data_IF_152249729703
#
_entry.id   IF_152249729703
#
_cell.length_a   1.000
_cell.length_b   1.000
_cell.length_c   1.000
_cell.angle_alpha   90.00
_cell.angle_beta   90.00
_cell.angle_gamma   90.00
#
_symmetry.space_group_name_H-M   'P 1'
#
loop_
_entity.id
_entity.type
_entity.pdbx_description
1 polymer ?
#
# COMPACT_ATOMS: atom_id res chain seq x y z
N UNK A 1 -1.93 9.60 24.22
CA UNK A 1 -2.26 8.44 23.62
C UNK A 1 -1.08 7.30 23.77
N UNK A 2 -1.93 6.41 24.35
CA UNK A 2 -1.13 5.22 24.55
C UNK A 2 -0.65 4.40 22.85
N UNK A 3 0.86 4.18 23.16
CA UNK A 3 1.57 3.27 21.58
C UNK A 3 0.66 1.74 21.81
N UNK A 4 0.39 1.52 20.96
CA UNK A 4 -0.16 -0.29 20.31
C UNK A 4 0.54 -0.51 19.71
N UNK A 5 1.51 0.22 18.65
CA UNK A 5 2.66 -1.02 18.08
C UNK A 5 3.42 0.48 16.85
N UNK A 6 4.03 0.20 16.87
CA UNK A 6 5.24 0.88 15.79
C UNK A 6 5.67 -0.08 14.64
N UNK A 7 5.61 -0.01 13.28
CA UNK A 7 5.57 -0.57 12.03
C UNK A 7 7.27 0.51 11.70
N UNK A 8 7.54 0.31 10.38
CA UNK A 8 8.54 0.51 9.88
C UNK A 8 7.84 2.37 9.10
N UNK A 9 7.17 2.20 8.87
CA UNK A 9 6.43 3.39 8.24
C UNK A 9 5.41 4.08 9.53
N UNK A 10 4.65 4.01 9.92
CA UNK A 10 3.54 4.18 10.74
C UNK A 10 3.78 3.79 12.35
N UNK A 11 2.83 4.45 13.57
CA UNK A 11 2.81 4.07 14.57
C UNK A 11 1.42 4.18 14.84
N UNK A 12 0.40 3.06 15.72
CA UNK A 12 -0.84 2.98 15.56
C UNK A 12 -1.09 3.17 17.30
N UNK A 13 -1.92 3.80 17.67
CA UNK A 13 -2.34 4.27 19.45
C UNK A 13 -3.54 3.67 19.56
N UNK A 14 -4.18 4.00 20.40
CA UNK A 14 -4.93 3.92 21.02
C UNK A 14 -5.75 5.57 20.45
N UNK A 15 -6.79 5.35 20.30
CA UNK A 15 -8.33 6.74 20.25
C UNK A 15 -8.73 6.63 20.94
N UNK A 16 -9.38 7.31 21.80
CA UNK A 16 -10.67 8.07 22.93
C UNK A 16 -12.01 6.77 22.56
N UNK A 17 -12.29 5.87 21.42
CA UNK A 17 -13.00 5.46 21.19
C UNK A 17 -12.64 3.66 20.66
N UNK A 18 -13.58 3.17 21.86
CA UNK A 18 -13.20 1.39 21.34
C UNK A 18 -13.15 1.27 19.82
N UNK A 19 -13.81 2.14 18.85
CA UNK A 19 -14.14 1.31 17.92
C UNK A 19 -12.94 1.77 16.87
N UNK A 20 -12.24 2.80 17.32
CA UNK A 20 -11.00 3.38 16.51
C UNK A 20 -9.03 3.20 16.89
N UNK A 21 -8.59 3.48 16.05
CA UNK A 21 -6.94 3.61 16.21
C UNK A 21 -6.74 4.76 15.81
N UNK A 22 -5.61 5.55 16.24
CA UNK A 22 -4.80 6.48 15.83
C UNK A 22 -3.64 5.84 15.07
N UNK A 23 -3.78 6.42 13.59
CA UNK A 23 -2.07 6.38 12.40
C UNK A 23 -2.07 7.38 12.48
N UNK A 24 -0.41 7.58 12.65
CA UNK A 24 0.65 8.90 12.62
C UNK A 24 1.62 7.85 11.64
N UNK A 25 1.64 8.67 10.08
CA UNK A 25 2.70 8.49 9.07
C UNK A 25 4.19 9.05 10.11
N UNK A 26 5.18 8.50 9.93
CA UNK A 26 6.44 8.75 10.30
C UNK A 26 7.40 9.22 8.64
N UNK A 27 8.61 10.10 9.29
CA UNK A 27 9.38 10.47 8.05
C UNK A 27 10.57 9.35 7.65
N UNK A 28 10.44 8.08 8.27
CA UNK A 28 11.35 6.98 8.12
C UNK A 28 10.72 6.37 6.85
N UNK A 29 12.14 5.88 5.96
CA UNK A 29 12.46 5.02 4.65
C UNK A 29 13.09 4.45 5.41
N UNK A 30 12.54 3.14 4.56
CA UNK A 30 13.09 1.88 5.48
C UNK A 30 12.91 1.06 3.94
N UNK A 31 14.70 0.04 3.66
CA UNK A 31 14.59 -1.03 2.79
C UNK A 31 15.44 -2.10 2.96
N UNK A 32 15.52 -3.17 1.55
CA UNK A 32 16.40 -4.44 2.59
C UNK A 32 16.05 -4.95 3.70
N UNK A 33 14.61 -5.13 4.42
CA UNK A 33 13.89 -5.75 5.18
C UNK A 33 14.45 -4.93 6.45
N UNK A 34 14.65 -3.15 6.51
CA UNK A 34 15.18 -2.92 7.51
C UNK A 34 16.57 -2.72 7.48
N UNK A 35 17.68 -3.30 6.79
CA UNK A 35 19.44 -2.70 6.34
C UNK A 35 18.92 -1.68 6.34
N UNK A 36 18.25 -0.86 4.98
CA UNK A 36 18.57 0.19 4.94
C UNK A 36 17.37 1.28 5.50
N UNK A 37 18.04 2.11 6.18
CA UNK A 37 17.15 3.32 6.59
C UNK A 37 17.59 4.44 6.94
N UNK A 38 16.74 5.58 6.57
CA UNK A 38 16.85 7.28 6.44
C UNK A 38 15.73 7.78 7.17
N UNK A 39 16.05 8.92 7.28
CA UNK A 39 14.83 9.88 7.54
C UNK A 39 14.90 10.94 6.88
N UNK A 40 13.74 11.04 6.09
CA UNK A 40 13.17 12.09 4.90
C UNK A 40 11.97 13.18 5.88
N UNK A 41 12.00 13.86 5.99
CA UNK A 41 11.33 15.19 6.28
C UNK A 41 9.73 15.87 5.72
N UNK A 42 8.88 15.10 5.68
CA UNK A 42 7.81 15.70 4.76
C UNK A 42 7.69 14.30 4.04
N UNK A 43 8.44 13.29 4.38
CA UNK A 43 7.78 11.98 3.88
C UNK A 43 6.34 11.54 4.12
N UNK A 44 6.30 11.51 5.70
CA UNK A 44 4.88 10.96 6.46
C UNK A 44 3.56 11.62 6.39
N UNK A 45 3.60 13.29 5.76
CA UNK A 45 2.56 13.89 5.32
C UNK A 45 2.53 13.90 3.66
N UNK A 46 3.34 13.53 3.22
CA UNK A 46 3.01 13.51 1.43
C UNK A 46 2.49 11.82 1.30
N UNK A 47 2.87 10.92 2.40
CA UNK A 47 2.15 9.60 2.27
C UNK A 47 0.59 9.38 2.88
N UNK A 48 0.39 10.32 3.64
CA UNK A 48 -0.81 10.52 4.42
C UNK A 48 -1.11 11.29 3.45
N UNK A 49 -1.40 12.47 2.72
CA UNK A 49 -2.57 13.37 1.75
C UNK A 49 -1.96 11.95 1.23
N UNK A 50 -1.33 11.57 0.25
CA UNK A 50 -1.52 10.84 -1.17
C UNK A 50 -2.77 9.33 -0.78
N UNK A 51 -2.65 8.67 0.31
CA UNK A 51 -3.17 7.90 1.18
C UNK A 51 -5.17 8.24 1.24
N UNK A 52 -4.78 9.41 1.80
CA UNK A 52 -6.08 9.64 2.14
C UNK A 52 -7.14 10.13 0.76
N UNK A 53 -6.26 11.13 -0.24
CA UNK A 53 -6.96 10.75 -1.60
C UNK A 53 -7.54 10.04 -2.34
N UNK A 54 -6.18 8.86 -2.33
CA UNK A 54 -6.84 7.42 -2.83
C UNK A 54 -7.65 6.73 -2.04
N UNK A 55 -7.71 6.84 -0.70
CA UNK A 55 -8.89 6.38 -0.11
C UNK A 55 -10.62 6.78 -0.24
N UNK A 56 -10.45 8.65 -0.08
CA UNK A 56 -11.57 9.04 -0.35
C UNK A 56 -12.01 8.56 -1.66
N UNK A 57 -11.45 8.41 -3.00
CA UNK A 57 -11.86 8.02 -4.71
C UNK A 57 -12.15 6.53 -4.30
N UNK A 58 -11.48 5.65 -3.78
CA UNK A 58 -11.97 4.50 -3.82
C UNK A 58 -13.39 4.14 -3.26
N UNK A 59 -13.40 4.62 -1.72
CA UNK A 59 -14.60 4.91 -0.91
C UNK A 59 -16.18 5.56 -2.27
N UNK A 60 -15.55 6.87 -2.98
CA UNK A 60 -16.90 6.95 -3.55
C UNK A 60 -17.43 6.30 -4.63
N UNK A 61 -16.09 4.88 -5.16
CA UNK A 61 -16.06 3.99 -5.68
C UNK A 61 -16.85 2.74 -5.45
N UNK A 62 -16.94 2.69 -4.11
CA UNK A 62 -17.58 1.58 -3.55
C UNK A 62 -16.65 0.74 -2.53
N UNK A 63 -15.69 1.13 -2.51
CA UNK A 63 -14.72 0.33 -1.69
C UNK A 63 -14.46 0.43 -0.31
N UNK A 64 -14.94 -0.15 0.34
CA UNK A 64 -14.73 -0.02 1.61
C UNK A 64 -13.77 0.31 1.89
N UNK A 65 -13.33 1.16 2.83
CA UNK A 65 -11.75 1.33 3.98
C UNK A 65 -11.74 1.70 5.09
N UNK A 66 -10.66 1.57 6.15
CA UNK A 66 -10.42 1.84 7.24
C UNK A 66 -10.45 3.24 7.81
N UNK A 67 -10.54 4.53 6.85
CA UNK A 67 -10.54 5.89 6.88
C UNK A 67 -11.52 6.25 7.98
N UNK A 68 -11.45 6.74 8.75
CA UNK A 68 -12.64 7.57 9.36
C UNK A 68 -12.40 9.12 9.05
N UNK A 69 -11.13 10.14 9.57
CA UNK A 69 -10.95 11.38 9.22
C UNK A 69 -9.64 11.40 9.33
N UNK A 70 -9.17 12.55 8.62
CA UNK A 70 -7.78 12.77 8.74
C UNK A 70 -7.82 14.09 9.98
N UNK A 71 -6.95 13.88 10.91
CA UNK A 71 -6.59 14.31 12.09
C UNK A 71 -5.99 16.04 11.55
N UNK A 72 -4.70 15.24 11.37
CA UNK A 72 -3.98 16.45 10.77
C UNK A 72 -2.95 15.92 10.01
N UNK A 73 -1.91 16.90 9.13
CA UNK A 73 -0.92 16.21 8.16
C UNK A 73 -0.70 14.49 8.30
N UNK A 74 -0.62 14.35 9.26
CA UNK A 74 0.48 13.19 9.72
C UNK A 74 -0.56 12.20 10.44
N UNK A 75 -1.51 12.71 10.60
CA UNK A 75 -2.69 11.43 11.76
C UNK A 75 -3.51 11.49 11.04
N UNK A 76 -4.30 9.91 11.17
CA UNK A 76 -5.49 9.77 10.65
C UNK A 76 -6.06 9.12 12.24
N UNK A 77 -7.20 9.00 11.58
CA UNK A 77 -8.35 8.48 13.10
C UNK A 77 -8.72 7.16 11.36
N UNK A 78 -8.93 5.83 12.03
CA UNK A 78 -9.09 4.51 11.23
C UNK A 78 -9.74 3.49 12.55
N UNK A 79 -10.86 2.86 11.52
CA UNK A 79 -11.63 1.10 11.93
C UNK A 79 -10.82 0.90 12.99
N UNK A 80 -10.97 0.71 14.34
CA UNK A 80 -10.31 -0.86 14.37
C UNK A 80 -10.85 -2.05 13.73
N UNK A 81 -9.87 -2.83 13.75
CA UNK A 81 -9.76 -4.23 13.03
C UNK A 81 -8.55 -4.98 13.29
N UNK A 82 -9.08 -6.31 13.32
CA UNK A 82 -8.26 -7.53 13.25
C UNK A 82 -7.30 -7.82 11.87
N UNK A 83 -6.05 -7.16 11.86
CA UNK A 83 -5.55 -7.38 10.47
C UNK A 83 -5.14 -8.76 10.34
N UNK A 84 -5.75 -9.25 8.91
CA UNK A 84 -5.18 -10.38 8.28
C UNK A 84 -3.66 -10.38 8.53
N UNK A 85 -2.89 -11.58 8.83
CA UNK A 85 -1.13 -11.49 8.50
C UNK A 85 -0.78 -11.88 7.16
N UNK A 86 -1.75 -11.61 6.27
CA UNK A 86 -1.84 -11.38 4.48
C UNK A 86 -1.31 -10.06 3.90
N UNK A 87 -0.48 -10.20 3.63
CA UNK A 87 -0.45 -9.07 2.31
C UNK A 87 -0.90 -9.29 0.70
N UNK A 88 -1.87 -8.49 0.08
CA UNK A 88 -2.13 -8.91 -1.40
C UNK A 88 -1.48 -7.99 -2.46
N UNK A 89 -0.55 -8.53 -2.95
CA UNK A 89 -0.08 -7.91 -3.89
C UNK A 89 -0.86 -7.80 -5.37
N UNK A 90 -0.76 -7.20 -5.97
CA UNK A 90 -1.28 -7.22 -7.45
C UNK A 90 0.06 -6.77 -8.27
N UNK A 91 0.08 -7.33 -9.55
CA UNK A 91 1.67 -6.53 -10.36
C UNK A 91 0.52 -6.29 -11.85
N UNK A 92 0.52 -5.32 -12.30
CA UNK A 92 0.16 -5.49 -14.01
C UNK A 92 1.87 -5.47 -14.64
N UNK A 93 2.68 -4.93 -14.55
CA UNK A 93 4.10 -5.39 -14.94
C UNK A 93 5.04 -6.14 -14.47
N UNK A 94 5.88 -6.18 -15.12
CA UNK A 94 7.64 -7.43 -14.05
C UNK A 94 7.79 -6.36 -13.64
N UNK A 95 8.13 -6.17 -12.38
CA UNK A 95 9.07 -5.76 -12.15
C UNK A 95 9.27 -5.91 -10.63
N UNK A 96 11.06 -5.28 -9.74
CA UNK A 96 11.33 -5.47 -8.31
C UNK A 96 10.99 -6.99 -7.82
N UNK A 97 10.97 -7.70 -6.70
CA UNK A 97 11.06 -8.86 -6.27
C UNK A 97 10.45 -10.15 -7.47
N UNK A 98 9.47 -9.63 -8.23
CA UNK A 98 9.01 -10.62 -9.13
C UNK A 98 9.37 -10.93 -10.51
N UNK A 99 10.27 -9.98 -10.78
CA UNK A 99 11.17 -9.72 -11.91
C UNK A 99 12.64 -10.86 -11.55
N UNK A 100 12.39 -10.59 -9.98
CA UNK A 100 14.02 -11.29 -9.62
C UNK A 100 13.80 -13.03 -9.44
N UNK A 101 12.77 -13.07 -8.47
CA UNK A 101 12.33 -14.47 -8.56
C UNK A 101 12.04 -15.13 -9.72
N UNK A 102 11.01 -14.90 -10.88
CA UNK A 102 10.71 -15.63 -12.05
C UNK A 102 12.14 -15.18 -13.22
N UNK A 103 12.91 -14.57 -13.41
CA UNK A 103 13.66 -14.44 -14.30
C UNK A 103 13.21 -13.53 -15.23
N UNK A 104 12.28 -12.52 -15.12
CA UNK A 104 11.68 -12.09 -16.19
C UNK A 104 12.09 -10.69 -16.10
N UNK A 105 12.45 -9.38 -17.41
CA UNK A 105 13.26 -8.12 -17.85
C UNK A 105 12.06 -7.40 -16.82
N UNK A 106 12.52 -6.35 -16.07
CA UNK A 106 11.42 -5.09 -15.27
C UNK A 106 11.68 -4.64 -16.45
N UNK A 107 9.99 -4.32 -16.75
CA UNK A 107 9.24 -3.54 -17.63
C UNK A 107 8.36 -4.12 -18.67
N UNK A 108 8.74 -5.56 -18.00
CA UNK A 108 7.64 -6.62 -18.91
C UNK A 108 5.98 -6.50 -18.81
N UNK A 109 5.65 -6.43 -19.58
CA UNK A 109 4.01 -6.46 -19.70
C UNK A 109 3.76 -7.49 -19.44
N UNK A 110 2.83 -7.80 -18.36
CA UNK A 110 2.05 -9.14 -18.29
C UNK A 110 0.96 -9.62 -18.96
N UNK A 111 0.97 -10.74 -19.66
CA UNK A 111 -0.22 -11.00 -20.65
C UNK A 111 -1.78 -11.09 -19.93
N UNK A 112 -1.82 -10.94 -18.12
CA UNK A 112 -2.60 -10.94 -17.33
C UNK A 112 -2.68 -10.03 -16.12
N UNK A 113 -3.27 -9.53 -15.50
CA UNK A 113 -3.08 -8.83 -13.67
C UNK A 113 -3.04 -10.38 -13.15
N UNK A 114 -1.54 -9.93 -12.40
CA UNK A 114 -1.47 -11.35 -11.30
C UNK A 114 -1.99 -11.21 -9.98
N UNK A 115 -2.14 -12.00 -8.89
CA UNK A 115 -2.19 -11.98 -7.85
C UNK A 115 -1.54 -12.82 -6.82
N UNK A 116 -0.59 -12.15 -6.05
CA UNK A 116 0.36 -12.92 -5.42
C UNK A 116 0.15 -12.77 -3.72
N UNK A 117 0.25 -14.01 -2.97
CA UNK A 117 0.09 -13.16 -1.33
C UNK A 117 1.55 -13.45 -0.56
N UNK A 118 2.28 -12.58 0.21
CA UNK A 118 2.56 -12.98 1.35
C UNK A 118 1.98 -12.62 3.05
N UNK A 119 3.27 -13.77 3.19
CA UNK A 119 2.94 -13.63 4.72
C UNK A 119 3.13 -12.17 5.25
N UNK A 120 2.73 -11.19 6.03
CA UNK A 120 3.08 -10.46 6.80
C UNK A 120 4.11 -10.49 8.39
N UNK A 121 5.12 -10.73 7.90
CA UNK A 121 5.83 -11.16 8.99
C UNK A 121 7.87 -10.48 8.89
N UNK A 122 7.95 -9.33 9.27
CA UNK A 122 9.06 -8.56 9.06
C UNK A 122 9.93 -9.81 9.60
N UNK A 123 10.39 -10.88 10.55
CA UNK A 123 11.30 -11.51 11.12
C UNK A 123 11.27 -12.22 10.36
N UNK A 124 10.36 -13.36 9.29
CA UNK A 124 10.43 -13.85 7.98
C UNK A 124 10.86 -13.58 6.85
N UNK A 125 11.16 -12.06 6.91
CA UNK A 125 11.40 -11.20 5.45
C UNK A 125 10.23 -11.50 4.18
N UNK A 126 8.52 -11.78 4.94
CA UNK A 126 7.76 -11.46 4.28
C UNK A 126 7.30 -12.87 3.12
N UNK A 127 7.86 -13.98 3.63
CA UNK A 127 7.77 -14.77 2.89
C UNK A 127 6.66 -15.03 1.27
N UNK A 128 6.47 -15.44 0.61
CA UNK A 128 5.48 -15.88 -0.75
C UNK A 128 4.97 -16.61 0.31
N UNK A 129 3.44 -16.95 -0.04
CA UNK A 129 2.66 -17.68 0.83
C UNK A 129 1.33 -17.81 -0.59
N UNK A 130 0.72 -19.55 -0.48
CA UNK A 130 -0.76 -19.48 -1.12
C UNK A 130 -1.20 -20.08 -0.92
N UNK A 131 -2.75 -19.63 -1.50
CA UNK A 131 -4.05 -20.15 -0.75
C UNK A 131 -4.12 -21.69 0.27
N UNK A 132 -3.37 -22.33 -0.32
CA UNK A 132 -3.16 -23.79 0.96
C UNK A 132 -2.83 -23.37 1.86
N UNK A 133 -1.52 -22.92 2.22
CA UNK A 133 -0.50 -22.28 3.34
C UNK A 133 -0.99 -21.83 4.13
N UNK A 134 -1.73 -20.48 3.59
CA UNK A 134 -2.66 -19.56 4.07
C UNK A 134 -3.97 -20.44 4.99
N UNK A 135 -4.64 -21.06 4.68
CA UNK A 135 -5.65 -21.90 5.15
C UNK A 135 -5.13 -22.91 5.78
N UNK A 136 -3.91 -23.68 5.78
CA UNK A 136 -3.59 -24.83 6.56
C UNK A 136 -2.99 -24.21 7.82
N UNK A 137 -2.47 -22.65 7.65
CA UNK A 137 -1.87 -22.20 9.10
C UNK A 137 -3.57 -21.57 9.53
N UNK A 138 -4.58 -21.25 9.54
CA UNK A 138 -5.47 -20.55 9.90
C UNK A 138 -5.17 -18.50 9.65
N UNK A 139 -5.03 -18.88 9.00
CA UNK A 139 -4.09 -17.51 9.09
C UNK A 139 -5.71 -16.13 8.12
N UNK A 140 -6.16 -16.71 7.12
CA UNK A 140 -7.90 -16.67 6.59
C UNK A 140 -8.31 -17.80 5.96
N UNK A 141 -9.41 -17.94 6.00
CA UNK A 141 -10.49 -18.92 5.55
C UNK A 141 -9.90 -18.67 3.78
N UNK A 142 -11.01 -19.61 3.16
CA UNK A 142 -11.09 -19.34 1.29
C UNK A 142 -12.17 -18.58 0.96
N UNK A 143 -12.94 -18.25 1.80
CA UNK A 143 -14.38 -16.63 1.47
C UNK A 143 -13.45 -15.72 1.54
N UNK A 144 -12.54 -15.43 2.77
CA UNK A 144 -11.69 -14.27 2.90
C UNK A 144 -11.13 -14.04 1.75
N UNK A 145 -9.91 -15.01 1.56
CA UNK A 145 -8.67 -15.12 0.06
C UNK A 145 -9.52 -14.51 -0.77
N UNK A 146 -10.88 -15.03 -1.30
CA UNK A 146 -11.23 -14.75 -2.10
C UNK A 146 -11.75 -13.26 -2.54
N UNK A 147 -12.53 -13.15 -1.57
CA UNK A 147 -13.01 -11.64 -0.82
C UNK A 147 -11.84 -10.41 -1.06
N UNK A 148 -10.78 -11.12 -0.66
CA UNK A 148 -9.64 -10.08 -0.82
C UNK A 148 -9.15 -9.78 -1.96
N UNK A 149 -8.83 -10.88 -2.14
CA UNK A 149 -8.76 -11.07 -4.17
C UNK A 149 -9.53 -9.93 -4.81
N UNK A 150 -11.27 -9.99 -4.56
CA UNK A 150 -11.75 -9.43 -5.63
C UNK A 150 -11.51 -7.90 -5.42
N UNK A 151 -11.66 -7.40 -3.90
CA UNK A 151 -11.35 -6.36 -3.41
C UNK A 151 -10.01 -5.50 -4.19
N UNK A 152 -8.89 -6.36 -4.23
CA UNK A 152 -8.01 -5.87 -4.96
C UNK A 152 -7.53 -5.61 -5.94
N UNK A 153 -8.11 -6.56 -6.83
CA UNK A 153 -8.54 -6.73 -8.49
C UNK A 153 -9.65 -5.98 -8.40
N UNK A 154 -10.79 -4.89 -8.16
CA UNK A 154 -11.03 -3.93 -8.34
C UNK A 154 -10.60 -2.75 -7.57
N UNK A 155 -9.83 -2.81 -6.63
CA UNK A 155 -9.01 -1.27 -6.76
C UNK A 155 -8.02 -1.10 -7.82
N UNK A 156 -7.37 -2.57 -8.32
CA UNK A 156 -6.37 -2.10 -9.45
C UNK A 156 -7.13 -1.88 -10.73
N UNK A 157 -8.32 -1.93 -10.83
CA UNK A 157 -9.09 -1.21 -12.21
C UNK A 157 -9.18 0.23 -11.99
N UNK A 158 -9.41 0.67 -10.44
CA UNK A 158 -9.74 1.76 -10.10
C UNK A 158 -8.86 2.73 -10.27
N UNK A 159 -7.50 1.97 -9.59
CA UNK A 159 -6.07 2.72 -9.78
C UNK A 159 -5.22 2.94 -10.88
N UNK A 160 -5.80 1.74 -12.03
CA UNK A 160 -5.27 2.41 -13.12
C UNK A 160 -5.77 3.16 -13.64
N UNK A 161 -7.02 3.51 -13.58
CA UNK A 161 -7.49 4.18 -14.31
C UNK A 161 -7.59 5.76 -13.86
N UNK A 162 -7.12 5.66 -12.53
CA UNK A 162 -6.91 7.12 -11.65
C UNK A 162 -5.42 7.80 -11.89
N UNK A 163 -4.44 6.87 -12.06
CA UNK A 163 -3.29 6.83 -12.55
C UNK A 163 -2.68 6.84 -13.77
N UNK A 164 -3.87 6.67 -14.90
CA UNK A 164 -3.51 6.71 -16.33
C UNK A 164 -4.09 8.50 -16.52
N UNK A 165 -4.77 8.92 -15.91
CA UNK A 165 -5.13 10.24 -16.13
C UNK A 165 -4.37 11.51 -15.49
N UNK A 166 -3.23 10.89 -14.49
CA UNK A 166 -2.21 11.78 -13.68
C UNK A 166 -0.95 10.77 -14.53
N UNK A 167 -0.85 10.44 -15.80
CA UNK A 167 0.15 9.95 -16.51
C UNK A 167 1.02 9.20 -15.88
N UNK A 168 1.03 8.35 -15.03
CA UNK A 168 1.25 7.18 -14.49
C UNK A 168 0.69 5.79 -14.61
N UNK A 169 2.04 4.79 -15.06
CA UNK A 169 1.69 3.87 -14.50
C UNK A 169 1.51 3.17 -13.47
N UNK A 170 0.41 2.82 -13.15
CA UNK A 170 0.51 1.61 -11.83
C UNK A 170 0.92 0.27 -12.18
N UNK A 171 2.64 0.20 -11.62
CA UNK A 171 3.37 -1.26 -12.12
C UNK A 171 2.75 -2.64 -11.32
N UNK A 172 2.80 -2.01 -9.94
CA UNK A 172 2.23 -3.70 -9.02
C UNK A 172 2.08 -1.92 -7.80
N UNK A 173 1.39 -3.29 -6.35
CA UNK A 173 0.95 -2.36 -5.32
C UNK A 173 0.56 -3.22 -4.41
N UNK A 174 0.69 -3.03 -3.29
CA UNK A 174 0.20 -4.33 -1.76
C UNK A 174 -0.64 -3.55 -1.19
N UNK A 175 -1.43 -4.14 -0.58
CA UNK A 175 -2.80 -4.17 0.17
C UNK A 175 -2.85 -5.24 1.21
N UNK A 176 -3.40 -4.40 2.49
CA UNK A 176 -3.62 -5.44 3.89
C UNK A 176 -4.90 -4.85 4.28
N UNK A 177 -5.22 -5.99 4.80
CA UNK A 177 -6.95 -5.98 4.92
C UNK A 177 -6.71 -6.49 6.42
N UNK A 178 -8.51 -6.15 7.25
CA UNK A 178 -8.77 -6.13 8.42
C UNK A 178 -9.82 -6.90 8.56
N UNK A 179 -10.04 -7.72 9.62
CA UNK A 179 -11.56 -8.33 10.25
C UNK A 179 -12.29 -6.88 11.20
N UNK A 180 -13.16 -6.90 10.81
CA UNK A 180 -14.06 -5.51 11.47
C UNK A 180 -15.53 -6.45 11.51
N UNK A 181 -16.51 -5.76 12.65
CA UNK A 181 -17.78 -5.97 13.17
C UNK A 181 -18.47 -6.01 11.60
N UNK A 182 -18.35 -5.01 10.20
CA UNK A 182 -18.68 -4.81 9.07
C UNK A 182 -18.03 -5.70 7.95
N UNK A 183 -17.31 -6.80 8.16
CA UNK A 183 -16.19 -7.67 7.66
C UNK A 183 -15.00 -7.38 7.12
N UNK A 184 -14.83 -8.01 6.01
CA UNK A 184 -13.48 -7.38 5.96
C UNK A 184 -13.10 -6.23 5.09
N UNK A 185 -12.26 -5.01 5.85
CA UNK A 185 -12.28 -3.68 5.10
C UNK A 185 -10.87 -3.51 4.38
N UNK A 186 -10.59 -2.61 3.88
CA UNK A 186 -9.32 -2.33 2.69
C UNK A 186 -8.66 -1.88 4.13
N UNK A 187 -7.14 -1.66 4.48
CA UNK A 187 -6.71 -1.18 5.96
C UNK A 187 -5.19 -0.61 5.32
N UNK A 188 -4.23 -0.45 6.47
CA UNK A 188 -3.13 0.07 6.02
C UNK A 188 -2.63 1.32 5.11
N UNK A 189 -1.89 1.45 4.00
CA UNK A 189 -1.91 3.01 3.27
C UNK A 189 -1.73 2.19 1.78
N UNK A 190 -2.01 3.40 0.88
CA UNK A 190 -2.08 2.89 -0.54
C UNK A 190 -0.95 4.58 -1.09
N UNK A 191 0.64 4.30 -0.95
CA UNK A 191 1.04 5.71 -1.06
C UNK A 191 2.40 4.84 -2.17
N UNK A 192 2.79 6.14 -2.66
CA UNK A 192 4.18 5.40 -3.22
C UNK A 192 5.35 4.73 -2.63
N UNK A 193 4.99 4.66 -0.95
CA UNK A 193 5.76 3.10 0.06
C UNK A 193 5.21 1.82 -0.61
N UNK A 194 4.17 1.91 -0.83
CA UNK A 194 3.06 0.07 -1.16
C UNK A 194 2.73 0.29 -2.44
N UNK A 195 3.19 1.03 -3.53
CA UNK A 195 3.27 1.34 -5.04
C UNK A 195 4.29 1.18 -5.95
N UNK A 196 4.25 0.62 -6.68
CA UNK A 196 5.38 0.92 -8.05
C UNK A 196 4.54 1.90 -9.14
N UNK A 197 5.44 3.01 -9.47
CA UNK A 197 4.51 4.00 -10.02
C UNK A 197 5.55 4.86 -10.73
N UNK A 198 5.32 4.63 -12.38
CA UNK A 198 6.36 4.82 -13.64
C UNK A 198 5.51 6.28 -14.01
N UNK A 199 6.34 7.15 -14.21
CA UNK A 199 5.60 8.06 -15.12
C UNK A 199 5.41 7.44 -16.92
N UNK A 200 4.16 7.85 -17.08
CA UNK A 200 3.97 7.03 -18.29
C UNK A 200 5.41 7.05 -19.67
N UNK A 201 5.11 8.35 -20.03
CA UNK A 201 6.22 8.94 -20.88
C UNK A 201 7.70 8.57 -20.80
N UNK A 202 8.29 8.70 -19.68
CA UNK A 202 9.45 8.69 -19.89
C UNK A 202 10.26 7.02 -18.88
N UNK A 203 9.06 6.50 -18.46
CA UNK A 203 9.55 5.60 -17.32
C UNK A 203 10.06 5.48 -15.81
N UNK A 204 10.04 7.09 -15.85
CA UNK A 204 11.07 7.65 -14.61
C UNK A 204 9.89 6.74 -13.04
N UNK A 205 10.93 6.29 -12.28
CA UNK A 205 10.44 5.95 -11.55
C UNK A 205 9.61 6.98 -10.44
N UNK A 206 8.73 7.23 -9.54
CA UNK A 206 8.44 7.73 -9.14
C UNK A 206 7.51 7.78 -7.24
N UNK A 207 8.45 6.37 -6.83
CA UNK A 207 8.00 5.59 -5.79
C UNK A 207 9.22 5.06 -4.88
N UNK A 208 9.23 4.61 -3.93
CA UNK A 208 10.26 4.25 -3.01
C UNK A 208 11.55 3.06 -4.26
N UNK A 209 11.26 2.93 -4.52
CA UNK A 209 12.04 2.23 -5.79
C UNK A 209 13.65 3.39 -5.88
N UNK A 210 13.31 4.46 -5.81
CA UNK A 210 14.35 5.65 -5.79
C UNK A 210 15.17 5.47 -4.71
N UNK A 211 14.45 5.39 -3.43
CA UNK A 211 15.39 5.07 -2.20
C UNK A 211 16.13 3.45 -2.38
N UNK A 212 15.27 2.99 -2.61
CA UNK A 212 15.47 1.34 -2.97
C UNK A 212 16.81 1.04 -3.87
N UNK A 213 17.27 2.05 -4.50
CA UNK A 213 18.27 2.17 -5.89
C UNK A 213 18.84 3.46 -6.10
N UNK A 214 19.55 4.22 -4.60
CA UNK A 214 19.90 5.43 -4.66
C UNK A 214 19.80 6.39 -5.77
N UNK A 215 18.88 6.54 -6.41
CA UNK A 215 18.35 6.94 -7.15
C UNK A 215 18.79 8.91 -7.19
N UNK A 216 18.43 9.06 -5.89
CA UNK A 216 17.97 10.46 -5.01
C UNK A 216 16.69 10.89 -5.26
N UNK A 217 16.32 12.60 -4.94
CA UNK A 217 15.15 12.99 -4.86
C UNK A 217 14.01 12.13 -4.56
N UNK A 218 13.84 11.48 -4.03
CA UNK A 218 12.55 10.64 -3.46
C UNK A 218 11.29 11.38 -3.19
N UNK A 219 11.30 12.89 -2.30
CA UNK A 219 10.67 13.24 -2.28
C UNK A 219 9.85 14.34 -2.90
N UNK A 220 10.53 14.06 -4.04
CA UNK A 220 10.19 15.60 -4.77
C UNK A 220 9.15 14.38 -6.04
N UNK A 221 9.42 13.00 -5.95
CA UNK A 221 8.80 12.23 -7.02
C UNK A 221 7.02 11.69 -5.94
N UNK A 222 7.47 11.95 -4.75
CA UNK A 222 5.63 11.83 -4.05
C UNK A 222 5.21 13.40 -4.59
N UNK A 223 6.00 13.68 -4.12
CA UNK A 223 4.79 15.59 -4.41
C UNK A 223 4.70 15.60 -5.92
N UNK A 224 5.61 15.23 -6.80
CA UNK A 224 4.89 15.07 -7.97
C UNK A 224 3.98 14.21 -8.61
N UNK A 225 3.77 13.42 -7.57
CA UNK A 225 2.70 12.05 -7.58
C UNK A 225 1.55 12.56 -6.75
N UNK A 226 1.50 13.88 -5.72
CA UNK A 226 0.61 14.09 -5.19
C UNK A 226 -0.11 15.28 -5.82
N UNK A 227 0.80 15.80 -6.64
CA UNK A 227 0.17 17.16 -7.42
C UNK A 227 -0.51 17.16 -8.41
N UNK A 228 -0.32 15.73 -8.85
CA UNK A 228 -1.04 14.49 -10.60
C UNK A 228 -2.01 14.66 -9.78
N UNK A 229 -2.28 13.51 -8.73
CA UNK A 229 -3.78 13.34 -8.17
C UNK A 229 -4.76 14.36 -7.83
N UNK A 230 -3.99 14.98 -6.97
CA UNK A 230 -4.99 16.76 -6.78
C UNK A 230 -5.38 17.51 -8.44
N UNK A 231 -4.69 17.48 -9.37
CA UNK A 231 -4.96 17.70 -10.71
C UNK A 231 -6.41 17.03 -11.07
N UNK A 232 -6.75 16.00 -10.70
CA UNK A 232 -7.45 14.66 -11.63
C UNK A 232 -8.66 14.71 -10.22
N UNK A 233 -8.23 14.50 -9.39
CA UNK A 233 -9.54 14.12 -8.16
C UNK A 233 -10.02 15.68 -7.46
N UNK A 234 -9.66 17.10 -8.24
CA UNK A 234 -10.19 17.94 -7.49
C UNK A 234 -11.53 18.89 -8.59
#
# INVERSE_FOLDING_TARGET
MNLLYEGKSKQVYESGSPDTYIIKFKNTATALNGLKKEEFEGKGELNCAISNLIYDYLEKNGVKTHLVRVIDPTTIEVKRVEIVPVEVIVRNIAAGSFSKKYGVEEGTPLRNTTTEFSLKSDELGDPMINDSQITALGLATQDELDYMRSVALRVNELLCELFAKCGIKLVDYKLEFGRSGDGIILCDEISPDSCRLWDAETNSKLDKDRFRRDMGDMLGAYREVLRRLQSVLA
#
